data_IF_121122819912
#
_entry.id   IF_121122819912
#
_cell.length_a   1.000
_cell.length_b   1.000
_cell.length_c   1.000
_cell.angle_alpha   90.00
_cell.angle_beta   90.00
_cell.angle_gamma   90.00
#
_symmetry.space_group_name_H-M   'P 1'
#
loop_
_entity.id
_entity.type
_entity.pdbx_description
1 polymer ?
#
# COMPACT_ATOMS: atom_id res chain seq x y z
N UNK A 1 -4.53 9.52 12.79
CA UNK A 1 -5.42 9.87 11.41
C UNK A 1 -6.05 8.90 11.21
N UNK A 2 -7.48 8.95 11.05
CA UNK A 2 -8.67 7.97 10.77
C UNK A 2 -8.44 7.89 8.91
N UNK A 3 -8.65 6.75 8.67
CA UNK A 3 -8.65 7.08 7.21
C UNK A 3 -10.20 6.66 6.83
N UNK A 4 -10.47 8.01 5.65
CA UNK A 4 -12.03 7.77 5.32
C UNK A 4 -12.35 6.58 4.71
N UNK A 5 -13.64 5.93 4.91
CA UNK A 5 -14.52 4.81 4.27
C UNK A 5 -14.55 4.30 3.18
N UNK A 6 -13.87 5.78 1.87
CA UNK A 6 -13.63 5.19 0.90
C UNK A 6 -12.11 5.09 0.26
N UNK A 7 -11.08 5.71 0.97
CA UNK A 7 -10.05 5.37 1.11
C UNK A 7 -9.58 4.32 2.03
N UNK A 8 -10.49 3.92 2.88
CA UNK A 8 -10.35 2.21 3.41
C UNK A 8 -10.30 1.28 2.41
N UNK A 9 -11.58 1.14 2.04
CA UNK A 9 -11.74 0.68 0.40
C UNK A 9 -11.07 0.20 -0.49
N UNK A 10 -10.52 1.71 -0.69
CA UNK A 10 -9.48 1.70 -2.08
C UNK A 10 -8.34 1.29 -1.96
N UNK A 11 -8.14 1.03 -0.45
CA UNK A 11 -6.46 0.30 0.22
C UNK A 11 -7.11 -0.86 0.35
N UNK A 12 -8.02 -1.66 0.65
CA UNK A 12 -7.93 -2.88 0.73
C UNK A 12 -8.18 -3.94 -0.64
N UNK A 13 -8.64 -2.75 -1.54
CA UNK A 13 -8.81 -3.40 -3.10
C UNK A 13 -7.56 -3.70 -3.64
N UNK A 14 -6.60 -2.50 -3.30
CA UNK A 14 -4.81 -2.07 -3.73
C UNK A 14 -4.03 -3.79 -3.10
N UNK A 15 -4.18 -3.69 -1.89
CA UNK A 15 -3.68 -5.23 -0.34
C UNK A 15 -4.29 -6.46 -1.01
N UNK A 16 -5.62 -6.46 -1.89
CA UNK A 16 -5.92 -7.55 -2.08
C UNK A 16 -5.13 -7.99 -3.68
N UNK A 17 -5.16 -6.99 -4.60
CA UNK A 17 -4.22 -7.51 -5.71
C UNK A 17 -3.11 -7.55 -5.74
N UNK A 18 -2.53 -6.44 -4.67
CA UNK A 18 -0.96 -6.91 -4.10
C UNK A 18 -0.75 -8.24 -3.80
N UNK A 19 -1.59 -8.96 -2.97
CA UNK A 19 -1.87 -10.73 -2.42
C UNK A 19 -2.07 -11.18 -3.87
N UNK A 20 -3.30 -10.82 -4.29
CA UNK A 20 -2.63 -12.11 -5.85
C UNK A 20 -1.67 -12.18 -6.82
N UNK A 21 -1.14 -11.00 -7.19
CA UNK A 21 0.26 -10.66 -7.70
C UNK A 21 1.44 -11.17 -7.40
N UNK A 22 1.09 -11.58 -6.00
CA UNK A 22 2.10 -11.93 -5.05
C UNK A 22 1.76 -13.59 -5.20
N UNK A 23 1.04 -14.18 -5.21
CA UNK A 23 0.97 -15.79 -5.16
C UNK A 23 0.67 -16.08 -3.86
N UNK A 24 0.11 -14.99 -2.87
CA UNK A 24 -0.30 -15.22 -1.69
C UNK A 24 -2.41 -15.79 -1.51
N UNK A 25 -2.24 -16.54 -2.32
CA UNK A 25 -3.98 -17.24 -2.51
C UNK A 25 -4.64 -16.99 -1.61
N UNK A 26 -3.96 -18.33 -0.41
CA UNK A 26 -4.77 -18.12 0.98
C UNK A 26 -4.77 -16.60 1.85
N UNK A 27 -3.65 -16.43 1.53
CA UNK A 27 -3.65 -14.44 2.61
C UNK A 27 -5.18 -13.68 2.13
N UNK A 28 -5.10 -13.60 0.78
CA UNK A 28 -5.95 -12.79 -0.16
C UNK A 28 -7.23 -13.64 -0.18
N UNK A 29 -8.00 -14.83 0.42
CA UNK A 29 -8.84 -15.23 0.16
C UNK A 29 -9.53 -14.65 1.90
N UNK A 30 -8.52 -14.97 2.87
CA UNK A 30 -8.96 -14.34 4.03
C UNK A 30 -9.07 -13.25 4.19
N UNK A 31 -8.65 -12.17 3.42
CA UNK A 31 -8.45 -10.81 3.74
C UNK A 31 -9.75 -10.07 2.93
N UNK A 32 -10.04 -11.40 1.54
CA UNK A 32 -10.93 -10.62 1.09
C UNK A 32 -12.59 -10.79 1.57
N UNK A 33 -12.37 -11.87 2.63
CA UNK A 33 -13.73 -12.59 3.47
C UNK A 33 -13.73 -11.59 4.87
N UNK A 34 -12.45 -10.87 5.36
CA UNK A 34 -12.40 -10.01 6.38
C UNK A 34 -12.80 -8.76 6.05
N UNK A 35 -12.46 -8.14 4.92
CA UNK A 35 -12.70 -6.85 4.08
C UNK A 35 -13.48 -6.54 3.67
N UNK A 36 -14.62 -7.31 3.87
CA UNK A 36 -15.65 -7.71 2.56
C UNK A 36 -16.17 -6.78 1.74
N UNK A 37 -14.88 -7.45 0.79
CA UNK A 37 -14.43 -6.22 -0.16
C UNK A 37 -15.67 -6.88 -1.71
N UNK A 38 -16.81 -6.04 -1.73
CA UNK A 38 -17.90 -6.47 -2.74
C UNK A 38 -17.19 -6.09 -3.62
N UNK A 39 -17.15 -6.74 -5.14
CA UNK A 39 -16.97 -6.48 -6.72
C UNK A 39 -15.36 -6.75 -6.94
N UNK A 40 -15.66 -7.08 -8.57
CA UNK A 40 -14.27 -7.65 -8.73
C UNK A 40 -13.19 -6.58 -9.13
N UNK A 41 -12.34 -7.27 -8.42
CA UNK A 41 -10.56 -5.97 -8.46
C UNK A 41 -10.39 -5.76 -9.63
N UNK A 42 -10.81 -4.41 -10.52
CA UNK A 42 -10.16 -3.46 -11.34
C UNK A 42 -8.77 -3.45 -11.29
N UNK A 43 -8.34 -3.63 -12.62
CA UNK A 43 -7.01 -4.06 -13.65
C UNK A 43 -6.18 -3.03 -13.41
N UNK A 44 -6.94 -1.48 -12.69
CA UNK A 44 -6.46 -0.53 -12.69
C UNK A 44 -5.33 -0.27 -11.12
N UNK A 45 -5.86 -1.52 -10.20
CA UNK A 45 -4.87 -1.54 -8.84
C UNK A 45 -4.03 -2.34 -9.15
N UNK A 46 -4.03 -2.82 -10.10
CA UNK A 46 -2.36 -4.06 -10.22
C UNK A 46 -1.33 -3.21 -9.84
N UNK A 47 -0.05 -3.34 -9.11
CA UNK A 47 0.70 -3.23 -8.96
C UNK A 47 0.90 -1.51 -8.44
N UNK A 48 -0.46 -1.25 -7.92
CA UNK A 48 -0.64 0.53 -7.66
C UNK A 48 0.05 0.67 -5.97
N UNK A 49 -0.05 -0.49 -5.13
CA UNK A 49 0.50 -0.53 -3.82
C UNK A 49 1.69 0.05 -3.71
N UNK A 50 2.45 -0.97 -4.28
CA UNK A 50 4.25 -0.87 -4.86
C UNK A 50 4.57 0.51 -5.65
N UNK A 51 3.61 0.85 -6.56
CA UNK A 51 4.06 2.08 -7.12
C UNK A 51 3.93 3.29 -6.15
N UNK A 52 2.56 3.22 -5.14
CA UNK A 52 2.51 4.10 -4.06
C UNK A 52 3.75 4.03 -2.97
N UNK A 53 3.46 2.60 -2.39
CA UNK A 53 4.74 2.94 -1.37
C UNK A 53 6.12 3.31 -1.72
N UNK A 54 6.90 2.90 -3.28
CA UNK A 54 8.36 3.28 -3.92
C UNK A 54 7.98 4.86 -3.49
N UNK A 55 6.82 5.54 -3.89
CA UNK A 55 6.76 6.96 -4.27
C UNK A 55 6.71 8.00 -2.91
N UNK A 56 5.98 7.39 -1.54
CA UNK A 56 6.06 7.71 -0.54
C UNK A 56 7.60 7.48 -0.05
N UNK A 57 8.59 6.18 -0.14
CA UNK A 57 9.55 6.45 0.48
C UNK A 57 10.97 7.34 -0.43
N UNK A 58 10.48 7.57 -1.35
CA UNK A 58 10.92 8.43 -2.15
C UNK A 58 10.85 9.68 -1.72
N UNK A 59 9.74 10.28 -1.65
CA UNK A 59 9.34 11.43 -1.34
C UNK A 59 9.80 11.64 0.31
N UNK A 60 9.50 11.05 0.84
CA UNK A 60 10.28 11.25 2.44
C UNK A 60 11.62 11.38 2.14
N UNK A 61 12.27 10.40 1.71
CA UNK A 61 13.93 10.99 1.46
C UNK A 61 14.25 11.98 0.68
N UNK A 62 12.92 12.63 -0.07
CA UNK A 62 13.55 14.42 -0.90
C UNK A 62 13.08 15.39 -0.11
N UNK A 63 12.05 14.60 0.79
CA UNK A 63 11.65 16.09 1.90
C UNK A 63 12.23 16.11 3.12
N UNK A 64 12.95 14.63 3.23
CA UNK A 64 14.15 14.60 4.43
C UNK A 64 15.50 15.35 3.92
N UNK A 65 16.05 15.39 2.61
CA UNK A 65 17.16 15.69 1.94
C UNK A 65 17.39 17.38 1.86
N UNK A 66 15.91 18.01 1.57
CA UNK A 66 15.28 19.46 1.38
C UNK A 66 14.74 19.78 2.52
N UNK A 67 14.61 19.60 3.63
CA UNK A 67 14.38 20.57 4.73
C UNK A 67 15.80 19.70 5.83
N UNK A 68 16.77 20.65 5.62
CA UNK A 68 17.77 20.65 7.00
C UNK A 68 17.67 20.34 8.25
N UNK A 69 17.67 19.03 8.70
CA UNK A 69 17.54 19.15 9.86
C UNK A 69 17.45 17.55 10.15
N UNK A 70 18.89 17.13 10.55
CA UNK A 70 19.51 15.74 11.18
C UNK A 70 18.60 14.76 11.62
N UNK A 71 18.31 13.44 10.76
CA UNK A 71 17.99 12.12 10.95
C UNK A 71 19.02 11.51 11.25
N UNK A 72 19.93 11.38 12.42
CA UNK A 72 20.44 10.01 12.81
C UNK A 72 20.15 8.45 11.99
N UNK A 73 21.18 7.94 11.63
CA UNK A 73 21.01 6.72 11.06
C UNK A 73 19.49 5.62 11.77
N UNK A 74 19.05 5.01 10.45
CA UNK A 74 19.08 3.42 10.73
C UNK A 74 18.84 3.18 9.33
N UNK A 75 19.44 2.28 9.18
CA UNK A 75 20.00 1.18 8.22
C UNK A 75 18.32 0.64 8.17
N UNK A 76 18.04 0.35 6.51
CA UNK A 76 16.95 -0.68 6.24
C UNK A 76 17.59 -1.32 5.40
N UNK A 77 17.71 -2.37 5.88
CA UNK A 77 18.21 -3.81 5.32
C UNK A 77 16.75 -4.30 5.10
#
# INVERSE_FOLDING_TARGET
MVLALRQKEELNKAILDYLSSNGYHQAQTAFKEEAKIEGENDRKFSGLLEKKWTSVIRLQKKVSYQGGCSFRGRNFA
#
